data_IF_542227062303
#
_entry.id   IF_542227062303
#
_cell.length_a   1.000
_cell.length_b   1.000
_cell.length_c   1.000
_cell.angle_alpha   90.00
_cell.angle_beta   90.00
_cell.angle_gamma   90.00
#
_symmetry.space_group_name_H-M   'P 1'
#
loop_
_entity.id
_entity.type
_entity.pdbx_description
1 polymer ?
#
# COMPACT_ATOMS: atom_id res chain seq x y z
N UNK A 1 9.26 -13.03 3.73
CA UNK A 1 9.16 -13.27 5.40
C UNK A 1 8.11 -13.05 5.82
N UNK A 2 7.07 -13.94 6.25
CA UNK A 2 5.79 -14.02 6.98
C UNK A 2 5.52 -13.15 7.90
N UNK A 3 4.30 -12.15 7.96
CA UNK A 3 3.96 -11.03 8.55
C UNK A 3 2.54 -11.23 8.51
N UNK A 4 2.25 -10.64 9.73
CA UNK A 4 0.80 -10.85 10.44
C UNK A 4 -0.03 -9.41 10.35
N UNK A 5 -0.80 -9.06 8.77
CA UNK A 5 -1.11 -7.86 9.00
C UNK A 5 -2.54 -7.29 9.89
N UNK A 6 -2.69 -5.80 10.52
CA UNK A 6 -3.59 -5.59 11.37
C UNK A 6 -4.66 -6.47 11.13
N UNK A 7 -5.86 -6.61 11.68
CA UNK A 7 -7.29 -7.21 11.84
C UNK A 7 -8.05 -6.29 10.51
N UNK A 8 -8.20 -5.25 10.59
CA UNK A 8 -8.91 -4.23 9.99
C UNK A 8 -8.27 -4.03 8.45
N UNK A 9 -6.98 -4.72 8.31
CA UNK A 9 -6.53 -4.74 6.71
C UNK A 9 -6.90 -5.98 6.40
N UNK A 10 -7.04 -7.03 7.29
CA UNK A 10 -7.20 -8.40 6.45
C UNK A 10 -8.10 -9.21 7.30
N UNK A 11 -9.28 -10.12 6.88
CA UNK A 11 -10.53 -10.25 7.69
C UNK A 11 -9.81 -12.21 7.25
N UNK A 12 -9.71 -12.80 6.18
CA UNK A 12 -9.76 -13.67 5.47
C UNK A 12 -8.08 -14.98 5.53
N UNK A 13 -7.54 -13.99 5.70
CA UNK A 13 -5.79 -14.54 5.76
C UNK A 13 -4.87 -13.80 7.10
N UNK A 14 -4.63 -14.93 7.72
CA UNK A 14 -3.79 -14.70 8.86
C UNK A 14 -2.34 -14.19 8.79
N UNK A 15 -1.76 -14.44 7.55
CA UNK A 15 -0.56 -14.05 7.59
C UNK A 15 -0.28 -13.59 5.92
N UNK A 16 0.14 -12.36 5.59
CA UNK A 16 1.12 -12.45 4.68
C UNK A 16 2.65 -12.61 4.15
N UNK A 17 2.96 -13.25 3.07
CA UNK A 17 4.21 -13.00 2.84
C UNK A 17 4.27 -12.06 2.09
N UNK A 18 5.39 -10.96 2.31
CA UNK A 18 5.94 -9.71 2.05
C UNK A 18 6.76 -10.26 0.46
N UNK A 19 7.28 -11.06 1.05
CA UNK A 19 8.72 -12.12 -0.06
C UNK A 19 8.10 -12.18 -1.68
N UNK A 20 6.47 -12.33 -1.39
CA UNK A 20 6.30 -13.11 -2.57
C UNK A 20 5.28 -11.37 -3.17
N UNK A 21 5.76 -10.99 -4.41
CA UNK A 21 5.69 -9.53 -5.05
C UNK A 21 3.66 -9.29 -5.23
N UNK A 22 3.39 -10.45 -5.50
CA UNK A 22 1.53 -10.22 -5.98
C UNK A 22 1.04 -9.99 -4.54
N UNK A 23 1.60 -11.01 -3.10
CA UNK A 23 0.78 -10.43 -1.90
C UNK A 23 1.45 -9.48 -1.60
N UNK A 24 2.44 -8.82 -1.59
CA UNK A 24 3.35 -7.78 -0.98
C UNK A 24 2.28 -6.38 -1.94
N UNK A 25 2.19 -6.20 -3.21
CA UNK A 25 1.51 -5.47 -3.97
C UNK A 25 -0.21 -5.52 -3.46
N UNK A 26 -0.92 -6.13 -3.55
CA UNK A 26 -1.86 -6.43 -2.57
C UNK A 26 -2.10 -6.11 -1.28
N UNK A 27 -0.86 -6.28 -0.40
CA UNK A 27 -1.17 -5.68 1.03
C UNK A 27 -0.93 -4.13 1.18
N UNK A 28 -0.02 -3.55 0.63
CA UNK A 28 0.00 -2.20 -0.03
C UNK A 28 -1.46 -1.56 -0.70
N UNK A 29 -1.77 -2.45 -1.20
CA UNK A 29 -3.47 -1.82 -1.95
C UNK A 29 -4.42 -1.75 -0.50
N UNK A 30 -3.86 -2.93 -0.07
CA UNK A 30 -5.38 -2.90 1.21
C UNK A 30 -5.03 -1.71 2.34
N UNK A 31 -3.78 -1.53 2.81
CA UNK A 31 -3.34 -0.16 3.56
C UNK A 31 -3.98 1.21 3.24
N UNK A 32 -3.75 1.30 1.31
CA UNK A 32 -4.27 2.65 0.92
C UNK A 32 -5.51 2.65 0.67
N UNK A 33 -6.27 1.44 1.01
CA UNK A 33 -7.95 1.64 1.08
C UNK A 33 -8.67 1.63 2.30
N UNK A 34 -7.74 0.71 3.18
CA UNK A 34 -8.69 0.35 4.45
C UNK A 34 -7.79 1.08 5.35
N UNK A 35 -6.08 1.05 5.34
CA UNK A 35 -5.43 1.06 6.48
C UNK A 35 -5.61 2.18 7.52
N UNK A 36 -4.90 2.29 8.31
CA UNK A 36 -5.21 3.83 9.37
C UNK A 36 -3.82 4.49 8.98
N UNK A 37 -3.68 6.00 9.35
CA UNK A 37 -2.62 6.48 9.64
C UNK A 37 -1.64 5.59 10.04
N UNK A 38 -1.69 5.08 11.21
CA UNK A 38 -0.62 4.41 11.30
C UNK A 38 -0.03 3.36 11.00
N UNK A 39 -0.51 2.70 9.51
CA UNK A 39 -0.42 1.54 8.87
C UNK A 39 0.24 2.42 7.84
N UNK A 40 -0.75 3.41 7.04
CA UNK A 40 0.36 4.05 5.68
C UNK A 40 1.44 5.24 6.08
N UNK A 41 1.61 5.91 7.87
CA UNK A 41 3.56 5.55 8.05
C UNK A 41 4.10 4.78 7.91
N UNK A 42 4.13 3.30 7.87
CA UNK A 42 4.82 2.38 7.92
C UNK A 42 5.05 2.11 6.30
N UNK A 43 4.15 2.22 5.67
CA UNK A 43 4.55 2.05 3.63
C UNK A 43 6.46 2.89 3.29
N UNK A 44 6.66 2.16 2.89
CA UNK A 44 8.20 2.56 2.00
C UNK A 44 7.58 3.18 0.77
N UNK A 45 7.20 4.62 0.60
CA UNK A 45 7.11 5.42 -0.27
C UNK A 45 7.55 5.65 -1.72
N UNK A 46 8.77 5.20 -1.45
CA UNK A 46 9.57 5.07 -1.87
C UNK A 46 9.20 3.58 -3.42
N UNK A 47 8.73 2.72 -2.87
CA UNK A 47 8.59 1.18 -3.70
C UNK A 47 7.22 2.20 -3.84
N UNK A 48 6.30 2.65 -3.11
CA UNK A 48 4.69 2.49 -3.67
C UNK A 48 4.77 3.44 -4.94
N UNK A 49 5.75 4.18 -4.60
CA UNK A 49 5.92 5.57 -5.84
C UNK A 49 6.48 4.72 -7.28
N UNK A 50 7.52 3.29 -7.53
CA UNK A 50 7.17 2.43 -8.59
C UNK A 50 6.38 1.52 -8.61
N UNK A 51 5.27 0.99 -8.15
CA UNK A 51 4.26 0.27 -7.93
C UNK A 51 2.80 0.65 -8.33
N UNK A 52 3.02 2.33 -7.88
CA UNK A 52 1.13 2.86 -7.93
C UNK A 52 0.52 1.96 -9.08
N UNK A 53 0.79 2.43 -10.27
CA UNK A 53 0.16 1.93 -11.85
C UNK A 53 -0.20 0.82 -11.60
N UNK A 54 0.35 -0.41 -10.99
CA UNK A 54 0.15 -1.52 -10.91
C UNK A 54 -1.05 -2.33 -9.58
N UNK A 55 -1.06 -0.93 -8.50
CA UNK A 55 -2.23 -1.79 -7.72
C UNK A 55 -3.61 -1.36 -8.05
N UNK A 56 -3.55 -0.68 -9.06
CA UNK A 56 -5.45 -1.10 -10.00
C UNK A 56 -6.28 -0.40 -8.90
N UNK A 57 -5.82 0.91 -8.68
CA UNK A 57 -6.62 1.26 -7.02
C UNK A 57 -8.06 2.32 -7.86
N UNK A 58 -8.98 2.38 -7.09
CA UNK A 58 -9.84 3.54 -7.53
C UNK A 58 -9.59 4.83 -7.99
N UNK A 59 -9.72 5.36 -9.09
CA UNK A 59 -9.30 6.62 -9.48
C UNK A 59 -8.95 7.91 -8.37
N UNK A 60 -9.87 7.96 -7.88
CA UNK A 60 -9.79 9.31 -6.76
C UNK A 60 -8.86 8.81 -5.87
N UNK A 61 -8.64 7.57 -5.45
CA UNK A 61 -7.33 7.34 -4.57
C UNK A 61 -5.99 7.43 -5.12
N UNK A 62 -5.76 6.42 -6.20
CA UNK A 62 -4.71 7.06 -7.18
C UNK A 62 -4.23 8.51 -7.79
N UNK A 63 -5.50 9.27 -7.71
CA UNK A 63 -4.97 10.73 -8.11
C UNK A 63 -4.16 11.45 -6.89
N UNK A 64 -4.92 10.82 -5.81
CA UNK A 64 -4.63 11.36 -4.41
C UNK A 64 -3.03 11.14 -4.46
N UNK A 65 -2.76 10.37 -4.57
CA UNK A 65 -1.15 9.75 -3.93
C UNK A 65 -0.35 10.05 -5.10
N UNK A 66 -0.73 9.85 -6.20
CA UNK A 66 0.00 10.17 -7.09
C UNK A 66 0.84 11.48 -6.86
N UNK A 67 -0.06 12.53 -6.59
CA UNK A 67 -0.10 13.88 -6.33
C UNK A 67 0.92 14.38 -5.11
N UNK A 68 0.79 13.12 -4.48
CA UNK A 68 1.29 13.42 -3.12
C UNK A 68 2.47 13.35 -3.17
N UNK A 69 2.81 12.26 -4.20
CA UNK A 69 4.18 11.50 -4.55
C UNK A 69 5.00 12.18 -5.43
N UNK A 70 4.04 13.45 -6.31
CA UNK A 70 4.83 14.08 -7.54
C UNK A 70 5.55 15.53 -6.53
N UNK A 71 4.54 15.73 -5.43
CA UNK A 71 5.05 16.83 -4.18
C UNK A 71 5.97 16.87 -3.52
N UNK A 72 6.24 15.32 -3.16
CA UNK A 72 7.44 15.11 -2.82
C UNK A 72 8.68 14.81 -3.60
N UNK A 73 8.46 14.76 -4.56
CA UNK A 73 9.45 14.69 -5.33
C UNK A 73 10.32 15.40 -5.33
N UNK A 74 9.70 17.03 -5.97
CA UNK A 74 10.25 18.39 -5.83
C UNK A 74 10.33 18.86 -4.99
N UNK A 75 10.33 18.44 -3.88
CA UNK A 75 10.70 19.05 -2.36
C UNK A 75 12.30 18.61 -1.73
#
# INVERSE_FOLDING_TARGET
MRFKPPRHIAWSVDTVDLADPFQREWYIRQVLLYGRTEDIRKLDLDELSRILDKLNLPSHIYDLWRAFLEQRKNT
#
